data_IF_810199289319
#
_entry.id   IF_810199289319
#
_cell.length_a   1.000
_cell.length_b   1.000
_cell.length_c   1.000
_cell.angle_alpha   90.00
_cell.angle_beta   90.00
_cell.angle_gamma   90.00
#
_symmetry.space_group_name_H-M   'P 1'
#
loop_
_entity.id
_entity.type
_entity.pdbx_description
1 polymer ?
#
# COMPACT_ATOMS: atom_id res chain seq x y z
N UNK A 1 11.81 25.48 -12.93
CA UNK A 1 13.07 24.47 -12.30
C UNK A 1 13.09 23.15 -12.54
N UNK A 2 12.58 22.51 -13.62
CA UNK A 2 12.10 21.12 -13.94
C UNK A 2 13.54 20.65 -14.72
N UNK A 3 14.27 21.16 -15.20
CA UNK A 3 14.89 20.84 -16.72
C UNK A 3 16.55 20.65 -16.04
N UNK A 4 17.16 21.64 -15.17
CA UNK A 4 18.21 21.34 -14.69
C UNK A 4 18.55 20.05 -13.11
N UNK A 5 16.97 19.72 -12.82
CA UNK A 5 17.03 18.78 -11.69
C UNK A 5 17.20 17.59 -12.68
N UNK A 6 16.64 17.16 -13.38
CA UNK A 6 16.74 15.84 -14.54
C UNK A 6 18.02 15.93 -14.84
N UNK A 7 18.66 17.19 -15.16
CA UNK A 7 20.10 16.90 -16.02
C UNK A 7 21.23 16.89 -15.32
N UNK A 8 21.09 17.22 -13.45
CA UNK A 8 21.90 16.65 -12.30
C UNK A 8 21.60 15.50 -11.71
N UNK A 9 20.35 14.90 -12.05
CA UNK A 9 19.88 13.50 -11.78
C UNK A 9 20.55 12.39 -12.80
N UNK A 10 20.49 12.88 -14.16
CA UNK A 10 20.93 12.01 -15.17
C UNK A 10 22.59 12.01 -14.82
N UNK A 11 23.20 13.32 -14.57
CA UNK A 11 24.48 13.36 -14.31
C UNK A 11 25.39 12.36 -13.20
N UNK A 12 24.41 12.33 -12.11
CA UNK A 12 24.67 11.76 -10.46
C UNK A 12 24.24 10.25 -10.69
N UNK A 13 23.38 9.80 -11.81
CA UNK A 13 23.35 8.33 -11.49
C UNK A 13 23.70 7.50 -12.23
N UNK A 14 24.61 8.24 -13.59
CA UNK A 14 25.69 7.85 -14.87
C UNK A 14 26.48 7.47 -14.05
N UNK A 15 27.37 7.93 -13.16
CA UNK A 15 28.62 7.50 -12.03
C UNK A 15 28.22 6.66 -11.33
N UNK A 16 27.21 7.00 -11.00
CA UNK A 16 27.21 5.64 -9.40
C UNK A 16 26.47 4.58 -10.22
N UNK A 17 26.04 4.43 -11.46
CA UNK A 17 25.50 3.10 -12.13
C UNK A 17 26.90 2.45 -12.92
N UNK A 18 27.47 3.22 -12.95
CA UNK A 18 29.04 2.43 -13.88
C UNK A 18 30.02 2.12 -12.14
N UNK A 19 29.67 2.68 -11.37
CA UNK A 19 30.39 1.98 -10.17
C UNK A 19 29.97 0.68 -9.57
N UNK A 20 28.65 0.45 -9.83
CA UNK A 20 27.74 -0.40 -9.61
C UNK A 20 28.09 -2.09 -10.59
N UNK A 21 27.95 -1.20 -11.83
CA UNK A 21 28.46 -2.08 -12.59
C UNK A 21 29.73 -2.86 -12.49
N UNK A 22 30.79 -2.18 -12.61
CA UNK A 22 32.26 -2.53 -12.09
C UNK A 22 32.51 -3.18 -10.33
N UNK A 23 31.10 -3.37 -9.87
CA UNK A 23 31.63 -3.60 -8.56
C UNK A 23 31.31 -5.33 -8.60
N UNK A 24 30.13 -5.06 -9.29
CA UNK A 24 29.31 -6.61 -9.71
C UNK A 24 30.29 -7.33 -11.18
N UNK A 25 30.74 -6.50 -11.74
CA UNK A 25 31.65 -7.36 -12.49
C UNK A 25 33.13 -7.78 -11.84
N UNK A 26 33.44 -6.92 -10.84
CA UNK A 26 34.76 -7.02 -10.02
C UNK A 26 34.39 -8.29 -9.49
N UNK A 27 33.13 -8.62 -8.52
CA UNK A 27 32.42 -9.81 -7.77
C UNK A 27 32.62 -11.14 -9.10
N UNK A 28 32.17 -10.77 -9.93
CA UNK A 28 31.98 -12.17 -10.89
C UNK A 28 33.57 -11.93 -11.48
N UNK A 29 34.35 -11.93 -11.25
CA UNK A 29 36.01 -11.94 -11.37
C UNK A 29 36.50 -12.77 -10.08
N UNK A 30 36.09 -12.13 -9.22
CA UNK A 30 36.62 -12.57 -7.77
C UNK A 30 35.83 -14.20 -8.13
N UNK A 31 34.73 -14.16 -8.13
CA UNK A 31 34.27 -15.69 -7.93
C UNK A 31 34.66 -16.51 -9.32
N UNK A 32 35.13 -16.55 -10.07
CA UNK A 32 35.93 -17.17 -11.07
C UNK A 32 37.36 -17.11 -10.66
N UNK A 33 38.13 -16.75 -10.16
CA UNK A 33 39.51 -16.67 -9.76
C UNK A 33 39.76 -17.66 -8.11
N UNK A 34 39.10 -18.72 -8.11
CA UNK A 34 39.03 -19.55 -6.72
C UNK A 34 38.11 -21.08 -7.81
N UNK A 35 39.15 -21.72 -8.69
CA UNK A 35 39.78 -22.84 -7.29
C UNK A 35 40.76 -23.61 -7.81
N UNK A 36 41.27 -23.98 -6.78
CA UNK A 36 42.35 -25.15 -6.68
C UNK A 36 43.50 -25.10 -5.61
N UNK A 37 43.91 -25.77 -4.88
CA UNK A 37 45.60 -25.63 -4.18
C UNK A 37 46.17 -26.88 -4.80
N UNK A 38 47.79 -26.68 -4.61
CA UNK A 38 48.91 -27.23 -4.25
C UNK A 38 49.68 -28.06 -5.74
N UNK A 39 50.78 -27.98 -5.29
CA UNK A 39 51.83 -28.77 -6.13
C UNK A 39 52.66 -28.44 -7.47
N UNK A 40 53.71 -28.19 -7.70
CA UNK A 40 54.66 -28.47 -8.26
C UNK A 40 55.55 -27.26 -9.38
N UNK A 41 56.48 -27.30 -8.89
CA UNK A 41 57.87 -27.27 -10.20
C UNK A 41 58.15 -26.05 -11.45
N UNK A 42 58.86 -25.22 -11.51
CA UNK A 42 59.99 -24.81 -12.28
C UNK A 42 59.44 -24.07 -13.46
N UNK A 43 59.91 -22.77 -13.32
CA UNK A 43 61.06 -22.20 -14.46
C UNK A 43 60.35 -21.38 -15.81
N UNK A 44 61.59 -21.10 -16.25
CA UNK A 44 61.27 -19.97 -17.78
C UNK A 44 60.26 -18.54 -17.37
N UNK A 45 60.73 -16.97 -17.40
CA UNK A 45 61.91 -16.26 -17.96
C UNK A 45 61.11 -15.42 -19.41
N UNK A 46 61.46 -14.61 -19.44
CA UNK A 46 61.45 -13.48 -20.44
C UNK A 46 60.05 -12.58 -20.86
N UNK A 47 59.76 -11.59 -20.52
CA UNK A 47 59.59 -10.25 -21.69
C UNK A 47 58.99 -10.62 -22.43
N UNK A 48 58.21 -9.42 -22.82
CA UNK A 48 58.34 -7.77 -22.97
C UNK A 48 57.36 -6.90 -22.75
N UNK A 49 57.25 -5.80 -23.29
CA UNK A 49 57.03 -4.55 -23.19
C UNK A 49 55.92 -4.49 -24.10
N UNK A 50 54.98 -3.05 -23.78
CA UNK A 50 54.41 -2.27 -24.76
C UNK A 50 53.51 -2.85 -25.56
N UNK A 51 52.16 -1.82 -25.67
CA UNK A 51 51.90 -0.96 -26.75
C UNK A 51 50.29 -0.26 -26.59
N UNK A 52 50.11 0.54 -26.66
CA UNK A 52 49.53 1.72 -26.47
C UNK A 52 48.79 2.28 -27.79
N UNK A 53 47.86 2.02 -28.30
CA UNK A 53 47.48 2.57 -29.83
C UNK A 53 46.06 2.48 -30.11
N UNK A 54 45.55 3.60 -30.07
CA UNK A 54 43.98 3.37 -30.26
C UNK A 54 43.39 2.98 -32.17
N UNK A 55 42.36 2.11 -31.86
CA UNK A 55 41.45 2.58 -33.38
C UNK A 55 39.75 2.18 -32.83
N UNK A 56 39.37 3.71 -33.22
CA UNK A 56 38.08 3.88 -33.09
C UNK A 56 37.23 3.54 -34.25
N UNK A 57 35.99 3.41 -33.99
CA UNK A 57 34.98 2.20 -34.85
C UNK A 57 33.97 2.25 -34.15
N UNK A 58 33.04 3.64 -34.51
CA UNK A 58 31.92 4.22 -34.22
C UNK A 58 31.06 3.00 -34.56
N UNK A 59 30.32 1.44 -33.87
CA UNK A 59 29.13 1.62 -34.25
C UNK A 59 28.02 2.11 -33.08
N UNK A 60 27.01 2.62 -33.68
CA UNK A 60 25.74 3.57 -32.96
C UNK A 60 25.24 2.42 -31.90
N UNK A 61 25.24 3.39 -30.88
CA UNK A 61 24.86 2.97 -29.72
C UNK A 61 23.18 3.14 -29.64
N UNK A 62 22.75 1.94 -29.52
CA UNK A 62 21.24 1.77 -29.25
C UNK A 62 21.19 2.59 -27.97
N UNK A 63 20.13 3.68 -28.13
CA UNK A 63 19.38 5.08 -27.66
C UNK A 63 19.26 4.15 -26.10
N UNK A 64 19.78 4.89 -25.12
CA UNK A 64 19.52 4.15 -23.57
C UNK A 64 18.55 4.83 -22.97
N UNK A 65 17.46 5.53 -23.50
CA UNK A 65 16.11 5.91 -22.75
C UNK A 65 15.54 4.52 -23.33
N UNK A 66 15.84 3.41 -23.57
CA UNK A 66 14.42 2.23 -23.91
C UNK A 66 14.66 0.84 -22.09
N UNK A 67 16.16 1.42 -22.15
CA UNK A 67 16.64 0.26 -21.25
C UNK A 67 16.18 0.30 -19.62
N UNK A 68 15.95 1.98 -19.16
CA UNK A 68 15.93 2.41 -17.51
C UNK A 68 15.03 1.58 -17.02
N UNK A 69 13.49 1.33 -17.64
CA UNK A 69 12.10 0.57 -17.25
C UNK A 69 12.30 -0.72 -16.53
N UNK A 70 12.98 -1.49 -17.43
CA UNK A 70 13.73 -2.63 -17.69
C UNK A 70 14.35 -3.40 -16.46
N UNK A 71 15.19 -2.63 -15.80
CA UNK A 71 16.03 -3.14 -14.86
C UNK A 71 15.67 -2.44 -13.40
N UNK A 72 14.97 -1.52 -13.54
CA UNK A 72 14.61 -1.03 -11.76
C UNK A 72 13.61 -1.70 -11.65
N UNK A 73 12.48 -2.25 -12.72
CA UNK A 73 11.03 -2.66 -12.31
C UNK A 73 10.79 -3.82 -12.15
N UNK A 74 11.64 -4.83 -13.14
CA UNK A 74 11.24 -6.14 -13.11
C UNK A 74 12.42 -7.00 -13.05
N UNK A 75 13.89 -5.91 -13.00
CA UNK A 75 15.04 -6.62 -12.45
C UNK A 75 15.27 -7.14 -10.95
N UNK A 76 14.85 -6.31 -10.19
CA UNK A 76 15.26 -6.45 -9.03
C UNK A 76 14.28 -7.20 -7.98
N UNK A 77 13.29 -7.74 -8.78
CA UNK A 77 12.12 -8.57 -7.59
C UNK A 77 12.29 -9.95 -8.45
N UNK A 78 13.69 -10.48 -9.41
CA UNK A 78 14.26 -11.77 -9.39
C UNK A 78 15.51 -11.47 -8.76
N UNK A 79 16.57 -10.67 -8.76
CA UNK A 79 17.36 -10.94 -7.85
C UNK A 79 16.68 -11.61 -6.37
N UNK A 80 17.39 -13.46 -6.63
CA UNK A 80 17.50 -14.08 -5.22
C UNK A 80 18.85 -13.10 -3.87
N UNK A 81 18.09 -12.36 -3.48
CA UNK A 81 18.58 -11.89 -2.47
C UNK A 81 19.06 -13.28 -1.07
N UNK A 82 20.48 -13.14 -1.59
CA UNK A 82 21.05 -14.19 -0.36
C UNK A 82 20.28 -13.92 1.33
N UNK A 83 20.01 -14.46 1.74
CA UNK A 83 19.47 -14.58 3.32
C UNK A 83 21.04 -14.69 3.87
N UNK A 84 21.60 -13.53 4.56
CA UNK A 84 22.78 -13.33 5.17
C UNK A 84 23.12 -14.70 6.31
N UNK A 85 23.69 -16.06 5.69
CA UNK A 85 23.94 -16.48 6.34
C UNK A 85 24.92 -16.14 7.42
N UNK A 86 24.71 -15.75 8.80
CA UNK A 86 25.27 -15.53 9.58
C UNK A 86 25.75 -16.87 10.42
N UNK A 87 27.26 -16.73 10.51
CA UNK A 87 27.71 -17.73 11.04
C UNK A 87 27.23 -17.85 12.70
N UNK A 88 27.05 -19.22 12.77
CA UNK A 88 26.63 -19.90 14.36
C UNK A 88 26.79 -17.88 15.36
N UNK A 89 25.55 -17.43 16.21
CA UNK A 89 25.10 -17.14 17.08
C UNK A 89 25.46 -15.29 16.62
N UNK A 90 26.00 -14.58 15.86
CA UNK A 90 25.78 -13.49 15.56
C UNK A 90 25.01 -12.97 15.12
N UNK A 91 23.59 -12.99 15.45
CA UNK A 91 23.18 -11.79 14.37
C UNK A 91 23.54 -10.63 15.01
N UNK A 92 23.68 -9.68 14.34
CA UNK A 92 24.25 -8.37 14.53
C UNK A 92 22.88 -7.46 15.39
N UNK A 93 23.62 -6.89 16.39
CA UNK A 93 22.22 -6.06 17.40
C UNK A 93 21.00 -5.36 16.46
N UNK A 94 20.12 -5.11 16.04
CA UNK A 94 19.06 -4.33 15.46
C UNK A 94 19.45 -3.32 15.03
N UNK A 95 20.24 -2.64 14.08
CA UNK A 95 20.71 -1.55 13.51
C UNK A 95 19.91 -1.37 12.22
N UNK A 96 19.96 0.21 11.89
CA UNK A 96 19.47 0.49 10.94
C UNK A 96 20.52 0.52 9.65
N UNK A 97 20.40 0.44 8.36
CA UNK A 97 21.17 0.67 7.28
C UNK A 97 20.73 1.69 6.10
N UNK A 98 21.95 1.91 5.74
CA UNK A 98 22.03 2.92 4.54
C UNK A 98 21.80 2.88 3.57
N UNK A 99 21.12 3.22 2.01
CA UNK A 99 20.43 3.38 0.77
C UNK A 99 21.36 2.00 -0.03
N UNK A 100 22.83 2.51 0.20
CA UNK A 100 23.88 1.61 -0.32
C UNK A 100 24.19 0.20 0.13
N UNK A 101 24.19 0.24 1.59
CA UNK A 101 24.29 -1.29 2.00
C UNK A 101 23.06 -2.04 1.70
N UNK A 102 21.31 -1.20 1.89
CA UNK A 102 20.54 -1.53 1.49
C UNK A 102 19.89 -2.24 0.07
N UNK A 103 20.46 -1.65 -0.70
CA UNK A 103 20.32 -1.73 -2.28
C UNK A 103 20.78 -3.02 -2.42
N UNK A 104 21.32 -3.37 -1.78
CA UNK A 104 22.57 -4.75 -1.99
C UNK A 104 22.02 -5.94 -1.32
N UNK A 105 21.35 -5.29 -0.50
CA UNK A 105 21.13 -6.74 0.67
C UNK A 105 19.64 -6.60 1.25
N UNK A 106 19.16 -5.70 0.81
CA UNK A 106 17.16 -5.62 0.98
C UNK A 106 16.85 -4.94 -0.16
N UNK A 107 17.09 -5.06 -1.41
CA UNK A 107 16.51 -3.93 -1.83
C UNK A 107 15.13 -3.75 -2.60
N UNK A 108 14.57 -5.52 -2.06
CA UNK A 108 12.96 -5.31 -2.39
C UNK A 108 11.87 -4.22 -1.39
N UNK A 109 12.54 -3.35 -0.27
CA UNK A 109 11.98 -2.72 0.51
C UNK A 109 12.25 -1.51 0.06
N UNK A 110 12.65 -1.33 -1.00
CA UNK A 110 13.46 0.31 -1.63
C UNK A 110 12.19 0.61 -2.79
N UNK A 111 11.45 0.91 -2.28
CA UNK A 111 9.97 1.60 -3.30
C UNK A 111 10.47 3.16 -3.60
N UNK A 112 11.21 4.03 -2.60
CA UNK A 112 11.58 5.64 -2.58
C UNK A 112 13.03 5.52 -2.89
N UNK A 113 13.76 6.51 -4.13
CA UNK A 113 14.82 6.64 -4.33
C UNK A 113 15.74 7.08 -3.10
N UNK A 114 14.45 8.54 -2.49
CA UNK A 114 14.77 9.76 -1.65
C UNK A 114 15.20 9.44 -0.41
N UNK A 115 14.35 8.07 0.04
CA UNK A 115 15.06 7.78 1.25
C UNK A 115 16.36 7.26 1.39
N UNK A 116 17.17 7.84 2.41
CA UNK A 116 18.54 8.04 2.26
C UNK A 116 19.24 6.88 3.45
N UNK A 117 18.39 7.32 4.46
CA UNK A 117 19.12 6.28 5.57
C UNK A 117 17.89 5.43 6.37
N UNK A 118 17.94 4.29 7.29
CA UNK A 118 17.26 4.04 8.41
C UNK A 118 16.62 2.78 8.13
N UNK A 119 16.58 2.13 6.74
CA UNK A 119 16.24 1.10 6.56
C UNK A 119 16.49 -0.54 7.70
N UNK A 120 15.20 -1.15 7.48
CA UNK A 120 15.68 -2.57 8.67
C UNK A 120 16.58 -3.92 7.39
N UNK A 121 17.46 -4.42 8.51
CA UNK A 121 18.08 -5.48 7.54
C UNK A 121 16.94 -6.67 7.43
N UNK A 122 17.28 -7.71 6.80
CA UNK A 122 16.65 -8.94 6.87
C UNK A 122 16.89 -9.75 8.06
N UNK A 123 15.18 -9.68 8.46
CA UNK A 123 14.99 -10.20 9.92
C UNK A 123 15.08 -11.97 9.80
N UNK A 124 14.48 -12.40 8.72
CA UNK A 124 13.82 -13.68 8.50
C UNK A 124 12.85 -14.17 10.12
N UNK A 125 12.63 -13.24 10.43
CA UNK A 125 11.75 -13.95 11.80
C UNK A 125 10.41 -13.09 12.04
N UNK A 126 9.79 -13.32 12.08
CA UNK A 126 8.15 -12.72 12.55
C UNK A 126 8.15 -12.07 13.57
N UNK A 127 8.82 -12.72 14.60
CA UNK A 127 9.13 -11.72 15.99
C UNK A 127 10.13 -10.91 15.82
N UNK A 128 11.05 -10.81 14.98
CA UNK A 128 12.34 -9.66 14.72
C UNK A 128 11.20 -8.34 14.31
N UNK A 129 10.34 -8.79 13.62
CA UNK A 129 9.66 -7.75 12.76
C UNK A 129 8.56 -7.32 13.62
N UNK A 130 8.10 -7.59 14.60
CA UNK A 130 7.17 -7.39 15.50
C UNK A 130 8.18 -6.84 17.03
N UNK A 131 8.95 -6.87 16.75
CA UNK A 131 10.14 -6.60 17.95
C UNK A 131 10.40 -4.51 17.16
N UNK A 132 10.70 -4.35 15.87
CA UNK A 132 11.02 -3.74 15.25
C UNK A 132 9.91 -2.57 15.32
N UNK A 133 9.00 -2.80 15.76
CA UNK A 133 7.46 -1.98 15.85
C UNK A 133 8.09 -0.52 17.02
N UNK A 134 8.06 -1.29 18.28
CA UNK A 134 8.82 -0.82 19.26
C UNK A 134 10.27 -0.84 19.73
N UNK A 135 10.95 -1.61 19.18
CA UNK A 135 12.38 -1.59 20.06
C UNK A 135 13.67 -0.46 19.58
N UNK A 136 13.19 -0.01 18.37
CA UNK A 136 14.05 1.11 17.48
C UNK A 136 13.56 1.58 16.42
N UNK A 137 13.42 3.28 16.22
CA UNK A 137 13.02 3.99 15.11
C UNK A 137 13.80 3.53 14.07
N UNK A 138 13.35 3.41 12.70
CA UNK A 138 13.27 3.07 11.36
C UNK A 138 12.28 4.01 10.30
N UNK A 139 12.77 3.43 9.19
CA UNK A 139 12.17 4.61 7.72
C UNK A 139 10.73 4.45 7.93
N UNK A 140 10.08 3.38 8.25
CA UNK A 140 9.12 2.95 7.94
C UNK A 140 8.06 2.70 9.63
N UNK A 141 8.33 3.09 11.09
CA UNK A 141 7.87 3.40 12.09
C UNK A 141 6.56 4.06 11.83
N UNK A 142 6.51 5.33 11.22
CA UNK A 142 5.45 6.15 11.43
C UNK A 142 4.49 5.26 10.20
N UNK A 143 4.38 4.21 9.10
CA UNK A 143 3.78 3.87 7.96
C UNK A 143 3.25 2.63 9.28
N UNK A 144 4.17 2.16 9.98
CA UNK A 144 3.72 1.16 11.19
C UNK A 144 2.62 1.77 12.17
N UNK A 145 2.70 3.33 12.53
CA UNK A 145 1.79 3.24 13.68
C UNK A 145 0.78 4.15 13.05
N UNK A 146 0.89 4.56 12.18
CA UNK A 146 -0.63 5.78 11.94
C UNK A 146 -1.10 4.57 11.37
N UNK A 147 -0.84 3.34 10.28
CA UNK A 147 -2.24 2.33 10.24
C UNK A 147 -2.51 1.46 11.40
N UNK A 148 -1.59 1.25 12.28
CA UNK A 148 -1.78 1.03 13.59
C UNK A 148 -2.68 0.89 14.14
N UNK A 149 -2.52 2.13 14.41
CA UNK A 149 -3.17 3.17 15.68
C UNK A 149 -4.56 3.32 15.08
N UNK A 150 -4.56 3.99 13.66
CA UNK A 150 -5.86 3.83 13.06
C UNK A 150 -6.92 2.54 12.82
N UNK A 151 -6.13 1.28 12.86
CA UNK A 151 -6.85 -0.04 12.66
C UNK A 151 -7.51 -0.16 14.43
N UNK A 152 -7.02 0.24 15.34
CA UNK A 152 -7.26 -0.07 16.85
C UNK A 152 -8.39 0.84 16.71
N UNK A 153 -8.41 2.14 16.56
CA UNK A 153 -9.11 3.16 16.40
C UNK A 153 -10.95 2.68 15.81
N UNK A 154 -11.02 2.39 14.28
CA UNK A 154 -11.53 1.42 13.95
C UNK A 154 -12.44 0.42 14.27
N UNK A 155 -11.18 -0.54 14.96
CA UNK A 155 -11.68 -2.11 15.82
C UNK A 155 -12.44 -1.35 16.80
N UNK A 156 -11.99 -0.20 17.62
CA UNK A 156 -12.52 0.12 19.00
C UNK A 156 -14.00 1.13 18.25
N UNK A 157 -14.17 1.55 17.24
CA UNK A 157 -15.52 2.17 16.64
C UNK A 157 -16.55 1.03 16.16
N UNK A 158 -15.92 0.33 15.51
CA UNK A 158 -16.83 -1.24 15.36
C UNK A 158 -17.13 -1.83 16.46
N UNK A 159 -16.13 -2.21 17.60
CA UNK A 159 -17.04 -2.67 18.73
C UNK A 159 -18.18 -1.54 19.87
N UNK A 160 -17.80 -0.74 19.22
CA UNK A 160 -19.05 0.40 19.79
C UNK A 160 -20.13 0.18 19.45
N UNK A 161 -20.59 0.32 17.90
CA UNK A 161 -21.13 -0.15 17.12
C UNK A 161 -21.87 -1.04 17.15
N UNK A 162 -21.27 -2.34 17.52
CA UNK A 162 -21.91 -3.67 17.40
C UNK A 162 -22.55 -3.79 19.26
N UNK A 163 -21.93 -3.08 20.14
CA UNK A 163 -22.70 -3.17 21.15
C UNK A 163 -23.93 -1.97 21.27
N UNK A 164 -23.92 -0.89 20.49
CA UNK A 164 -25.14 -0.30 20.25
C UNK A 164 -26.24 -0.43 20.03
N UNK A 165 -25.89 -2.01 18.54
CA UNK A 165 -27.14 -2.67 18.12
C UNK A 165 -27.45 -3.98 18.76
N UNK A 166 -26.93 -3.93 19.81
CA UNK A 166 -26.84 -5.49 20.40
C UNK A 166 -28.63 -5.15 21.21
N UNK A 167 -28.90 -6.44 21.10
CA UNK A 167 -29.91 -6.31 22.42
C UNK A 167 -30.16 -6.21 23.71
N UNK A 168 -28.48 -6.40 24.22
CA UNK A 168 -28.16 -6.30 25.53
C UNK A 168 -28.16 -4.99 26.22
N UNK A 169 -27.37 -3.63 24.91
CA UNK A 169 -27.99 -2.63 24.87
C UNK A 169 -29.36 -2.02 25.30
N UNK A 170 -30.43 -2.66 24.24
CA UNK A 170 -31.51 -1.95 24.55
C UNK A 170 -32.01 -2.74 25.59
N UNK A 171 -31.62 -4.03 26.45
CA UNK A 171 -31.79 -4.52 27.54
C UNK A 171 -32.00 -4.10 28.72
N UNK A 172 -30.35 -3.49 29.34
CA UNK A 172 -29.64 -2.99 30.25
C UNK A 172 -29.82 -1.61 30.05
N UNK A 173 -29.63 -1.06 29.41
CA UNK A 173 -29.90 0.86 29.21
C UNK A 173 -31.23 1.14 29.46
N UNK A 174 -31.54 1.29 30.90
CA UNK A 174 -32.86 2.14 31.19
C UNK A 174 -33.66 3.17 29.69
N UNK A 175 -34.96 3.32 30.08
CA UNK A 175 -35.63 4.70 28.91
C UNK A 175 -34.98 6.06 29.09
N UNK A 176 -34.91 6.11 30.51
CA UNK A 176 -34.57 7.07 31.33
C UNK A 176 -33.09 7.91 30.23
N UNK A 177 -32.62 7.06 30.82
CA UNK A 177 -30.73 7.65 30.07
C UNK A 177 -30.97 7.53 28.52
N UNK A 178 -31.84 7.33 28.30
CA UNK A 178 -32.09 6.77 26.00
C UNK A 178 -32.85 8.17 26.36
N UNK A 179 -33.93 8.61 26.89
CA UNK A 179 -34.14 10.10 26.56
C UNK A 179 -34.15 11.31 27.12
N UNK A 180 -32.59 11.24 28.07
CA UNK A 180 -31.85 12.16 28.42
C UNK A 180 -30.93 12.68 27.31
N UNK A 181 -31.06 11.48 26.23
CA UNK A 181 -29.98 11.70 25.31
C UNK A 181 -30.86 12.12 24.04
N UNK A 182 -31.91 11.75 23.76
CA UNK A 182 -32.52 12.00 22.65
C UNK A 182 -33.84 12.88 22.28
N UNK A 183 -33.66 13.48 22.99
CA UNK A 183 -34.78 14.89 23.48
C UNK A 183 -36.04 14.26 22.71
N UNK A 184 -37.20 15.31 24.12
CA UNK A 184 -38.70 14.95 24.50
C UNK A 184 -39.32 14.83 22.93
N UNK A 185 -38.92 15.48 21.70
CA UNK A 185 -39.27 15.83 20.76
C UNK A 185 -39.83 14.30 19.49
N UNK A 186 -38.32 13.65 19.99
CA UNK A 186 -38.47 12.53 19.07
C UNK A 186 -39.35 11.67 19.72
N UNK A 187 -40.08 11.24 20.69
CA UNK A 187 -40.56 9.96 21.35
C UNK A 187 -42.15 9.95 20.71
N UNK A 188 -42.64 10.67 20.01
CA UNK A 188 -44.22 10.60 19.51
C UNK A 188 -44.28 10.42 18.30
N UNK A 189 -42.81 10.60 17.39
CA UNK A 189 -42.62 9.50 16.45
C UNK A 189 -42.58 8.42 16.04
N UNK A 190 -41.82 7.87 17.07
CA UNK A 190 -41.52 6.65 17.03
C UNK A 190 -42.62 5.78 17.14
N UNK A 191 -43.91 5.80 17.60
CA UNK A 191 -45.03 4.56 17.81
C UNK A 191 -45.58 4.40 16.51
N UNK A 192 -45.42 5.20 15.53
CA UNK A 192 -46.60 4.91 14.28
C UNK A 192 -45.44 4.18 13.08
N UNK A 193 -44.04 4.02 13.41
CA UNK A 193 -43.11 3.27 12.25
C UNK A 193 -42.60 2.07 12.20
N UNK A 194 -43.54 1.26 13.07
CA UNK A 194 -42.35 0.18 13.88
C UNK A 194 -42.21 -0.68 13.10
N UNK A 195 -42.55 -1.34 11.84
CA UNK A 195 -42.60 -2.13 10.90
C UNK A 195 -41.49 -1.83 9.56
N UNK A 196 -41.87 -0.72 9.24
CA UNK A 196 -40.72 -0.43 7.97
C UNK A 196 -39.41 0.27 8.27
N UNK A 197 -39.49 0.90 9.82
CA UNK A 197 -38.30 1.25 10.64
C UNK A 197 -37.49 -0.39 10.78
N UNK A 198 -38.25 -1.58 10.97
CA UNK A 198 -36.88 -2.36 11.52
C UNK A 198 -36.26 -2.56 10.37
N UNK A 199 -36.88 -3.35 9.63
CA UNK A 199 -36.16 -3.21 8.43
C UNK A 199 -35.38 -2.49 7.64
N UNK A 200 -35.36 -1.34 7.72
CA UNK A 200 -34.66 -0.31 7.00
C UNK A 200 -33.33 0.10 8.12
N UNK A 201 -33.63 0.25 9.38
CA UNK A 201 -32.65 -0.22 10.67
C UNK A 201 -31.75 -0.82 10.70
N UNK A 202 -31.73 -2.21 10.87
CA UNK A 202 -31.06 -3.56 10.26
C UNK A 202 -30.08 -3.19 8.96
N UNK A 203 -30.54 -3.14 7.76
CA UNK A 203 -30.02 -2.47 6.56
C UNK A 203 -28.78 -1.51 6.96
N UNK A 204 -29.15 -0.68 7.27
CA UNK A 204 -28.65 0.51 7.49
C UNK A 204 -27.85 0.60 8.75
N UNK A 205 -27.26 -0.34 9.68
CA UNK A 205 -26.80 -0.73 10.35
C UNK A 205 -25.25 -1.77 10.14
N UNK A 206 -26.32 -2.96 8.93
CA UNK A 206 -24.71 -3.58 7.93
C UNK A 206 -24.37 -2.81 7.27
N UNK A 207 -25.11 -1.75 6.80
CA UNK A 207 -24.09 -1.34 5.70
C UNK A 207 -22.84 -0.23 6.38
N UNK A 208 -23.44 -0.33 7.52
CA UNK A 208 -22.31 0.54 8.31
C UNK A 208 -20.84 0.07 8.55
N UNK A 209 -21.72 -1.42 9.34
CA UNK A 209 -20.89 -2.47 9.63
C UNK A 209 -19.63 -2.83 8.68
N UNK A 210 -20.57 -3.03 7.23
CA UNK A 210 -19.49 -3.50 5.85
C UNK A 210 -18.68 -1.77 6.10
N UNK A 211 -18.43 -0.78 6.17
CA UNK A 211 -17.32 0.60 6.08
C UNK A 211 -16.69 0.54 7.19
N UNK A 212 -16.74 0.05 8.53
CA UNK A 212 -16.28 -0.58 9.59
C UNK A 212 -14.97 -1.46 9.66
N UNK A 213 -15.65 -2.77 9.20
CA UNK A 213 -15.13 -3.78 8.31
C UNK A 213 -13.87 -3.49 7.71
N UNK A 214 -14.41 -2.94 6.71
CA UNK A 214 -13.28 -2.50 5.25
C UNK A 214 -12.49 -1.70 6.14
N UNK A 215 -12.47 -0.46 6.58
CA UNK A 215 -11.58 0.28 7.67
C UNK A 215 -10.61 -0.58 8.02
N UNK A 216 -10.61 -1.46 9.05
CA UNK A 216 -9.70 -2.20 9.47
C UNK A 216 -9.34 -3.40 8.99
N UNK A 217 -9.94 -3.86 8.09
CA UNK A 217 -8.81 -4.41 7.47
C UNK A 217 -7.86 -3.60 6.53
N UNK A 218 -8.24 -2.63 5.75
CA UNK A 218 -7.43 -1.94 4.92
C UNK A 218 -5.98 -1.12 6.05
N UNK A 219 -6.65 -0.84 7.05
CA UNK A 219 -5.60 -0.51 7.66
C UNK A 219 -4.69 -1.76 8.85
N UNK A 220 -5.34 -2.85 8.54
CA UNK A 220 -4.13 -4.08 9.42
C UNK A 220 -3.63 -4.18 8.66
N UNK A 221 -4.46 -4.82 7.21
CA UNK A 221 -3.61 -5.27 6.47
C UNK A 221 -2.32 -4.24 6.05
N UNK A 222 -2.44 -2.87 5.81
CA UNK A 222 -1.49 -1.80 5.42
C UNK A 222 -0.22 -2.31 6.79
N UNK A 223 -0.76 -1.99 7.93
CA UNK A 223 0.33 -2.05 8.98
C UNK A 223 0.98 -3.59 9.05
N UNK A 224 0.44 -4.87 8.69
CA UNK A 224 1.07 -5.84 8.71
C UNK A 224 2.02 -5.89 7.26
N UNK A 225 1.69 -5.25 6.41
CA UNK A 225 3.06 -5.24 5.60
C UNK A 225 3.78 -4.36 5.89
N UNK A 226 3.80 -3.16 6.12
CA UNK A 226 4.56 -2.07 6.76
C UNK A 226 5.67 -2.76 8.09
N UNK A 227 5.05 -3.56 8.80
CA UNK A 227 5.67 -4.90 10.01
C UNK A 227 6.51 -5.43 9.03
N UNK A 228 6.17 -6.43 8.24
CA UNK A 228 6.21 -7.66 7.81
C UNK A 228 7.85 -6.92 6.23
N UNK A 229 7.80 -6.33 5.90
CA UNK A 229 8.76 -5.52 4.73
C UNK A 229 9.89 -6.24 5.02
N UNK A 230 10.35 -6.30 6.27
CA UNK A 230 12.11 -6.47 6.73
C UNK A 230 11.78 -8.26 6.89
N UNK A 231 11.34 -9.02 6.46
CA UNK A 231 11.28 -10.65 6.91
C UNK A 231 12.33 -10.68 5.81
N UNK A 232 11.99 -11.08 4.53
CA UNK A 232 12.47 -11.79 3.37
C UNK A 232 11.39 -11.08 2.08
N UNK A 233 11.83 -11.35 0.59
CA UNK A 233 11.78 -10.34 -0.48
C UNK A 233 9.89 -11.43 -0.84
N UNK A 234 10.34 -12.34 -0.48
CA UNK A 234 8.95 -13.31 -0.81
C UNK A 234 7.95 -12.98 0.13
N UNK A 235 7.95 -12.96 1.20
CA UNK A 235 7.17 -12.66 2.87
C UNK A 235 6.89 -10.86 2.53
N UNK A 236 7.37 -10.04 2.41
CA UNK A 236 7.13 -8.46 1.98
C UNK A 236 6.21 -8.88 0.90
N UNK A 237 6.46 -9.23 -0.57
CA UNK A 237 5.89 -9.44 -1.46
C UNK A 237 4.51 -9.98 -1.44
N UNK A 238 3.79 -10.59 -0.59
CA UNK A 238 2.86 -11.69 -0.36
C UNK A 238 2.01 -10.60 0.25
N UNK A 239 2.75 -9.54 1.70
CA UNK A 239 1.98 -8.40 2.56
C UNK A 239 1.90 -7.43 1.85
N UNK A 240 2.90 -7.26 0.57
CA UNK A 240 2.14 -6.06 0.21
C UNK A 240 1.11 -6.07 -0.95
N UNK A 241 0.68 -7.61 -1.35
CA UNK A 241 0.05 -7.72 -2.25
C UNK A 241 -1.79 -7.85 -1.28
N UNK A 242 -1.92 -8.14 -0.26
CA UNK A 242 -2.90 -8.28 0.83
C UNK A 242 -3.12 -6.87 1.07
N UNK A 243 -2.11 -5.58 1.43
CA UNK A 243 -1.89 -4.43 1.63
C UNK A 243 -2.87 -3.87 0.34
N UNK A 244 -2.97 -4.15 -1.10
CA UNK A 244 -3.64 -3.53 -2.16
C UNK A 244 -4.93 -4.52 -2.13
N UNK A 245 -5.50 -5.52 -1.67
CA UNK A 245 -6.74 -5.91 -1.01
C UNK A 245 -7.20 -5.29 -0.15
N UNK A 246 -6.65 -5.07 0.62
CA UNK A 246 -7.09 -3.81 2.08
C UNK A 246 -7.63 -2.55 1.25
N UNK A 247 -6.52 -1.79 0.24
CA UNK A 247 -7.28 -0.54 -0.74
C UNK A 247 -8.36 -0.58 -1.37
N UNK A 248 -8.90 -2.04 -2.39
CA UNK A 248 -9.90 -2.14 -2.72
C UNK A 248 -11.09 -2.07 -2.16
N UNK A 249 -10.98 -3.75 -0.45
CA UNK A 249 -11.93 -3.41 0.50
C UNK A 249 -12.82 -2.11 0.68
N UNK A 250 -11.40 -1.29 1.31
CA UNK A 250 -11.75 -0.15 1.53
C UNK A 250 -12.77 0.85 0.67
N UNK A 251 -12.50 0.70 -0.33
CA UNK A 251 -12.78 1.40 -1.52
C UNK A 251 -14.27 1.18 -1.79
N UNK A 252 -14.40 -0.72 -2.02
CA UNK A 252 -15.81 -0.70 -2.13
C UNK A 252 -16.45 -0.32 -0.91
N UNK A 253 -16.16 -1.23 0.19
CA UNK A 253 -16.76 -0.40 1.50
C UNK A 253 -16.95 0.51 1.80
N UNK A 254 -16.61 1.55 1.54
CA UNK A 254 -16.70 3.00 1.72
C UNK A 254 -18.04 3.66 0.98
N UNK A 255 -18.06 3.01 -0.21
CA UNK A 255 -19.17 3.52 -1.38
C UNK A 255 -20.64 3.25 -1.03
N UNK A 256 -20.79 1.47 -0.19
CA UNK A 256 -21.61 1.04 0.08
C UNK A 256 -22.81 1.67 1.36
N UNK A 257 -22.47 2.45 2.14
CA UNK A 257 -23.42 2.91 2.91
C UNK A 257 -23.80 4.24 2.23
N UNK A 258 -23.19 4.88 1.04
CA UNK A 258 -23.78 6.35 0.70
C UNK A 258 -24.65 5.80 -0.37
N UNK A 259 -24.38 4.42 -1.36
CA UNK A 259 -25.29 4.65 -2.16
C UNK A 259 -26.79 3.62 -1.14
N UNK A 260 -26.63 2.62 -0.14
CA UNK A 260 -27.60 2.25 0.83
C UNK A 260 -28.36 3.54 1.30
N UNK A 261 -27.53 5.06 1.92
CA UNK A 261 -28.87 6.06 1.96
C UNK A 261 -29.32 6.85 0.99
N UNK A 262 -28.50 6.72 -0.12
CA UNK A 262 -28.64 7.02 -1.33
C UNK A 262 -30.45 6.42 -1.75
N UNK A 263 -30.32 4.83 -2.07
CA UNK A 263 -31.23 4.81 -2.69
C UNK A 263 -31.85 3.85 -1.77
N UNK A 264 -32.29 3.59 -0.62
CA UNK A 264 -32.92 2.49 0.37
C UNK A 264 -34.40 2.14 -0.29
N UNK A 265 -35.31 3.35 -0.48
CA UNK A 265 -36.06 3.41 -1.00
C UNK A 265 -36.47 2.78 -2.25
N UNK A 266 -35.37 2.85 -3.12
CA UNK A 266 -35.20 2.46 -4.99
C UNK A 266 -34.27 1.29 -4.71
N UNK A 267 -34.84 -0.23 -4.93
CA UNK A 267 -34.13 -0.95 -5.01
C UNK A 267 -33.40 -1.61 -6.23
N UNK A 268 -34.02 -1.09 -7.27
CA UNK A 268 -32.88 -1.02 -8.50
C UNK A 268 -32.04 -0.33 -8.55
N UNK A 269 -31.88 1.10 -8.33
CA UNK A 269 -30.76 1.72 -8.11
C UNK A 269 -29.78 1.39 -7.06
N UNK A 270 -30.10 1.11 -6.33
CA UNK A 270 -29.23 0.41 -4.90
C UNK A 270 -28.67 -1.12 -5.50
N UNK A 271 -29.06 -2.08 -6.23
CA UNK A 271 -28.45 -2.58 -6.72
C UNK A 271 -27.66 -2.70 -8.17
N UNK A 272 -28.04 -1.78 -8.73
CA UNK A 272 -26.92 -1.37 -9.49
C UNK A 272 -25.84 -0.74 -9.38
N UNK A 273 -25.86 0.09 -8.40
CA UNK A 273 -25.00 0.93 -7.76
C UNK A 273 -23.93 -0.25 -7.38
N UNK A 274 -24.65 -0.91 -6.25
CA UNK A 274 -23.93 -1.72 -5.01
C UNK A 274 -23.09 -2.97 -6.32
N UNK A 275 -23.91 -3.60 -7.22
CA UNK A 275 -23.07 -4.35 -8.37
C UNK A 275 -22.02 -3.58 -8.91
N UNK A 276 -22.24 -2.58 -9.38
CA UNK A 276 -21.29 -1.62 -10.06
C UNK A 276 -19.50 -1.81 -9.98
N UNK A 277 -19.67 -1.24 -8.36
CA UNK A 277 -18.58 -0.49 -7.54
C UNK A 277 -18.33 -2.09 -6.98
N UNK A 278 -18.83 -3.03 -6.99
CA UNK A 278 -18.50 -4.60 -6.61
C UNK A 278 -17.56 -5.08 -7.83
N UNK A 279 -17.75 -4.79 -9.21
CA UNK A 279 -17.36 -4.98 -10.47
C UNK A 279 -16.41 -4.30 -10.53
N UNK A 280 -16.58 -3.24 -10.52
CA UNK A 280 -15.29 -2.06 -10.36
C UNK A 280 -13.69 -2.33 -9.56
N UNK A 281 -14.51 -2.71 -8.86
CA UNK A 281 -13.31 -2.90 -7.20
C UNK A 281 -12.81 -4.68 -7.79
N UNK A 282 -13.87 -5.33 -8.07
CA UNK A 282 -12.67 -7.04 -8.84
C UNK A 282 -11.93 -6.53 -9.89
N UNK A 283 -12.48 -5.93 -10.82
CA UNK A 283 -11.55 -5.22 -11.79
C UNK A 283 -10.44 -4.56 -11.60
N UNK A 284 -10.27 -3.49 -10.48
CA UNK A 284 -9.06 -3.14 -10.19
C UNK A 284 -8.12 -3.87 -8.93
N UNK A 285 -8.94 -5.06 -8.50
CA UNK A 285 -7.88 -6.08 -7.84
C UNK A 285 -7.33 -6.78 -8.37
N UNK A 286 -7.53 -7.09 -9.97
CA UNK A 286 -7.52 -7.95 -11.12
C UNK A 286 -5.73 -7.60 -11.33
N UNK A 287 -6.27 -6.25 -11.77
CA UNK A 287 -5.18 -4.83 -12.05
C UNK A 287 -3.87 -5.15 -11.30
N UNK A 288 -4.41 -4.42 -9.70
CA UNK A 288 -2.89 -4.22 -8.69
C UNK A 288 -2.42 -5.48 -8.40
N UNK A 289 -3.56 -6.84 -8.49
CA UNK A 289 -2.68 -7.67 -8.17
C UNK A 289 -1.51 -8.89 -8.88
N UNK A 290 -1.98 -8.15 -10.24
CA UNK A 290 -1.12 -9.73 -11.82
C UNK A 290 0.10 -8.78 -12.13
N UNK A 291 1.16 -9.79 -11.70
CA UNK A 291 2.83 -9.47 -11.68
C UNK A 291 3.15 -8.66 -13.08
N UNK A 292 1.95 -8.53 -13.96
CA UNK A 292 2.61 -7.73 -15.31
C UNK A 292 2.08 -6.17 -15.11
N UNK A 293 1.07 -5.85 -14.29
CA UNK A 293 0.54 -4.97 -14.51
C UNK A 293 0.83 -3.95 -13.45
N UNK A 294 1.34 -4.28 -12.12
CA UNK A 294 1.79 -3.95 -10.63
C UNK A 294 2.65 -3.00 -10.58
N UNK A 295 3.88 -3.51 -12.23
CA UNK A 295 4.85 -2.62 -12.17
C UNK A 295 4.60 -0.98 -13.02
N UNK A 296 3.20 -1.06 -13.41
CA UNK A 296 2.79 0.37 -13.55
C UNK A 296 2.32 1.54 -13.48
N UNK A 297 2.83 1.91 -12.48
CA UNK A 297 2.91 3.22 -11.44
C UNK A 297 1.33 3.72 -12.25
N UNK A 298 1.41 4.32 -13.02
CA UNK A 298 0.13 5.47 -13.92
C UNK A 298 -1.39 4.56 -13.62
N UNK A 299 -0.74 2.79 -14.29
CA UNK A 299 -2.16 2.12 -14.57
C UNK A 299 -2.77 1.77 -12.76
N UNK A 300 -2.07 1.42 -12.32
CA UNK A 300 -2.66 1.29 -10.64
C UNK A 300 -3.33 2.39 -9.94
N UNK A 301 -2.43 3.80 -9.94
CA UNK A 301 -2.85 4.25 -9.43
C UNK A 301 -4.34 4.92 -9.99
N UNK A 302 -4.48 5.22 -11.37
CA UNK A 302 -5.93 5.50 -12.20
C UNK A 302 -6.82 4.73 -12.10
N UNK A 303 -6.55 3.42 -11.65
CA UNK A 303 -7.52 2.18 -11.50
C UNK A 303 -8.52 2.64 -9.91
N UNK A 304 -6.95 2.94 -9.32
CA UNK A 304 -7.74 3.13 -7.83
C UNK A 304 -8.31 4.53 -7.64
N UNK A 305 -7.97 5.48 -8.37
CA UNK A 305 -8.82 6.86 -8.84
C UNK A 305 -9.90 6.78 -9.47
N UNK A 306 -10.25 5.78 -9.91
CA UNK A 306 -11.23 5.92 -11.03
C UNK A 306 -12.27 5.18 -10.37
N UNK A 307 -12.31 4.19 -9.14
CA UNK A 307 -12.69 3.59 -8.45
C UNK A 307 -13.22 4.31 -7.06
N UNK A 308 -12.66 5.10 -6.72
CA UNK A 308 -13.09 6.37 -5.50
C UNK A 308 -13.52 6.78 -6.30
N UNK A 309 -13.33 7.56 -7.64
CA UNK A 309 -14.96 8.67 -7.71
C UNK A 309 -15.58 7.89 -8.53
N UNK A 310 -15.54 6.57 -8.75
CA UNK A 310 -17.17 6.51 -9.14
C UNK A 310 -18.22 7.10 -7.97
N UNK A 311 -18.25 7.45 -6.89
CA UNK A 311 -19.10 8.13 -5.98
C UNK A 311 -20.01 9.25 -6.49
N UNK A 312 -19.36 9.52 -7.20
CA UNK A 312 -20.07 10.99 -7.83
C UNK A 312 -21.08 10.53 -8.59
N UNK A 313 -21.46 9.39 -9.25
CA UNK A 313 -22.53 8.87 -10.27
C UNK A 313 -23.49 8.88 -9.09
N UNK A 314 -23.77 8.43 -8.27
CA UNK A 314 -24.77 7.94 -7.73
C UNK A 314 -24.80 9.36 -6.78
N UNK A 315 -24.46 10.39 -6.39
CA UNK A 315 -24.39 11.45 -5.50
C UNK A 315 -25.15 12.26 -6.39
N UNK A 316 -24.75 12.32 -7.39
CA UNK A 316 -25.36 13.36 -8.81
C UNK A 316 -26.46 12.77 -9.19
N UNK A 317 -26.94 11.58 -9.34
CA UNK A 317 -28.16 11.31 -10.04
C UNK A 317 -29.25 11.43 -8.80
N UNK A 318 -29.05 11.23 -6.99
CA UNK A 318 -30.02 11.68 -6.10
C UNK A 318 -30.33 13.47 -6.00
N UNK A 319 -28.93 13.90 -6.27
CA UNK A 319 -28.94 15.77 -6.12
C UNK A 319 -29.66 15.77 -7.20
N UNK A 320 -29.81 15.49 -8.67
CA UNK A 320 -30.42 15.87 -9.82
C UNK A 320 -31.99 15.24 -9.55
N UNK A 321 -32.57 14.22 -8.83
CA UNK A 321 -33.70 13.26 -8.76
C UNK A 321 -34.67 14.24 -7.88
N UNK A 322 -33.64 14.40 -6.54
CA UNK A 322 -34.60 14.97 -5.29
C UNK A 322 -33.90 16.15 -5.14
N UNK A 323 -33.38 16.91 -5.45
CA UNK A 323 -32.84 18.65 -5.32
C UNK A 323 -31.83 18.40 -4.56
N UNK A 324 -30.57 19.36 -4.53
CA UNK A 324 -29.53 19.51 -3.56
C UNK A 324 -29.92 19.54 -2.20
N UNK A 325 -31.11 20.46 -1.70
CA UNK A 325 -31.04 20.24 -0.25
C UNK A 325 -31.73 18.84 0.36
N UNK A 326 -32.05 17.98 -0.36
CA UNK A 326 -31.99 16.47 0.02
C UNK A 326 -31.57 15.91 0.04
N UNK A 327 -30.73 15.68 -1.12
CA UNK A 327 -29.36 15.20 -1.51
C UNK A 327 -28.20 15.73 0.52
N UNK A 328 -28.32 16.81 0.60
CA UNK A 328 -27.25 16.84 1.60
C UNK A 328 -27.84 16.25 3.25
N UNK A 329 -29.36 16.81 3.01
CA UNK A 329 -29.79 15.62 4.42
C UNK A 329 -29.74 14.50 4.06
N UNK A 330 -29.44 13.65 3.32
CA UNK A 330 -29.46 12.34 2.83
C UNK A 330 -27.61 11.43 3.22
N UNK A 331 -27.02 12.36 2.39
CA UNK A 331 -25.34 11.92 1.81
C UNK A 331 -24.72 12.58 2.64
N UNK A 332 -24.99 13.76 3.44
CA UNK A 332 -24.34 14.73 3.93
C UNK A 332 -22.93 15.19 2.93
N UNK A 333 -23.55 15.85 1.39
CA UNK A 333 -22.95 16.12 0.62
C UNK A 333 -21.34 16.75 0.61
N UNK A 334 -21.53 17.75 1.62
CA UNK A 334 -20.42 18.93 2.01
C UNK A 334 -19.30 18.14 2.52
N UNK A 335 -19.46 16.53 3.60
CA UNK A 335 -18.87 15.72 3.74
C UNK A 335 -18.15 14.63 2.65
N UNK A 336 -18.82 14.52 2.03
CA UNK A 336 -18.71 13.46 1.29
C UNK A 336 -18.11 14.37 -0.31
N UNK A 337 -17.78 15.85 -0.49
CA UNK A 337 -17.08 16.51 -1.18
C UNK A 337 -15.47 16.52 -0.39
N UNK A 338 -15.10 16.90 0.67
CA UNK A 338 -14.35 16.93 1.15
C UNK A 338 -13.58 15.41 1.50
N UNK A 339 -14.07 14.82 1.64
CA UNK A 339 -13.62 13.09 1.82
C UNK A 339 -12.76 12.82 -0.13
N UNK A 340 -13.97 13.42 -0.97
CA UNK A 340 -13.28 13.09 -2.31
C UNK A 340 -11.68 14.29 -2.57
N UNK A 341 -11.85 15.10 -2.24
CA UNK A 341 -10.46 15.98 -1.80
C UNK A 341 -9.72 15.92 -1.40
N UNK A 342 -9.59 15.19 -0.17
CA UNK A 342 -8.57 14.51 0.45
C UNK A 342 -8.28 13.22 -0.26
N UNK A 343 -9.27 12.67 -0.83
CA UNK A 343 -8.77 11.10 -1.46
C UNK A 343 -8.01 11.73 -3.10
N UNK A 344 -8.50 12.78 -3.73
CA UNK A 344 -7.52 12.44 -4.67
C UNK A 344 -6.68 13.65 -4.77
N UNK A 345 -6.47 14.63 -3.73
CA UNK A 345 -4.77 15.47 -3.03
C UNK A 345 -4.09 13.93 -2.22
N UNK A 346 -4.16 12.99 -1.73
CA UNK A 346 -3.38 11.78 -1.62
C UNK A 346 -3.03 10.78 -2.39
N UNK A 347 -3.46 10.78 -3.60
CA UNK A 347 -3.43 10.21 -4.37
C UNK A 347 -2.23 10.60 -5.36
N UNK A 348 -2.38 12.45 -5.31
CA UNK A 348 -1.58 13.16 -5.75
C UNK A 348 -0.06 13.06 -5.36
N UNK A 349 0.27 13.11 -4.25
CA UNK A 349 1.34 13.00 -3.42
C UNK A 349 1.85 11.25 -3.58
#
# INVERSE_FOLDING_TARGET
>A
MTIISQTLHQAFYGRRHHLITNLLDGRKKIRKAEPLRDDSIDSLSSSDTSDFSSASTRAASPTFTSILPGILGDGLGKLEYPIPEWPGQLRPKPRTIEYDEALLTVGWQMDNPYIWTGYRQASGSIRQCMYSIYGYLHNETFNILTHLLGSMLFCLILLSHLISESWIFTAFVPWSAKSEFAGAQTISMIKSYDHQSTLSSTSSSMSMSIYLVSCVICLGMSAAFHTLNCHSAKVSHRAHRCDYVGIVVLAVGSIIPIVHYAFISQPFWLAVYTCGIGIMGTFTATIVLHPHYRSRLLLRTSTFLVLGSSVIVPVLHVTLQEGYSQACRKLAVGWTIAAGILYVSGTLI
#
